data_IF_426394753226
#
_entry.id   IF_426394753226
#
_cell.length_a   1.000
_cell.length_b   1.000
_cell.length_c   1.000
_cell.angle_alpha   90.00
_cell.angle_beta   90.00
_cell.angle_gamma   90.00
#
_symmetry.space_group_name_H-M   'P 1'
#
loop_
_entity.id
_entity.type
_entity.pdbx_description
1 polymer ?
#
# COMPACT_ATOMS: atom_id res chain seq x y z
N UNK A 1 -10.16 -9.21 -6.53
CA UNK A 1 -9.41 -8.77 -7.11
C UNK A 1 -9.05 -9.62 -7.77
N UNK A 2 -8.64 -9.76 -8.36
CA UNK A 2 -8.37 -10.22 -8.99
C UNK A 2 -6.98 -9.91 -9.58
N UNK A 3 -6.09 -10.20 -9.51
CA UNK A 3 -5.33 -9.46 -10.14
C UNK A 3 -5.18 -10.37 -11.45
N UNK A 4 -4.54 -9.86 -12.50
CA UNK A 4 -4.50 -9.97 -14.05
C UNK A 4 -3.03 -10.57 -13.50
N UNK A 5 -2.92 -11.68 -14.41
CA UNK A 5 -1.91 -12.33 -13.88
C UNK A 5 -0.40 -11.92 -14.88
N UNK A 6 -0.69 -10.94 -15.71
CA UNK A 6 0.40 -10.69 -16.32
C UNK A 6 0.99 -9.41 -15.22
N UNK A 7 0.44 -8.78 -14.40
CA UNK A 7 0.83 -8.02 -13.41
C UNK A 7 1.72 -8.86 -12.62
N UNK A 8 1.60 -10.19 -12.66
CA UNK A 8 2.58 -11.55 -11.42
C UNK A 8 3.57 -11.85 -12.67
N UNK A 9 3.76 -11.68 -13.05
CA UNK A 9 4.79 -11.77 -14.39
C UNK A 9 6.20 -10.88 -14.48
N UNK A 10 5.45 -10.07 -14.41
CA UNK A 10 6.59 -9.30 -14.45
C UNK A 10 6.63 -7.92 -13.44
N UNK A 11 7.20 -7.83 -12.54
CA UNK A 11 6.94 -7.01 -10.88
C UNK A 11 6.38 -5.95 -11.11
N UNK A 12 5.60 -5.06 -11.05
CA UNK A 12 5.20 -3.98 -11.51
C UNK A 12 6.22 -3.02 -10.58
N UNK A 13 6.38 -2.04 -11.12
CA UNK A 13 7.42 -0.81 -10.69
C UNK A 13 6.29 0.35 -10.54
N UNK A 14 6.73 1.03 -8.90
CA UNK A 14 5.65 2.00 -8.74
C UNK A 14 6.44 2.96 -8.00
N UNK A 15 6.76 4.16 -8.80
CA UNK A 15 7.49 5.49 -8.34
C UNK A 15 6.86 5.96 -7.12
N UNK A 16 7.28 6.35 -5.79
CA UNK A 16 7.10 6.34 -4.84
C UNK A 16 6.44 8.49 -4.91
N UNK A 17 5.09 8.47 -4.87
CA UNK A 17 4.94 9.72 -4.51
C UNK A 17 4.36 10.61 -3.57
N UNK A 18 4.61 11.83 -3.47
CA UNK A 18 3.57 12.66 -2.10
C UNK A 18 2.40 12.16 -2.18
N UNK A 19 1.77 12.50 -3.30
CA UNK A 19 0.64 13.18 -3.80
C UNK A 19 -0.80 11.82 -3.76
N UNK A 20 -1.72 12.25 -3.05
CA UNK A 20 -2.45 10.75 -3.32
C UNK A 20 -3.75 11.14 -3.66
N UNK A 21 -3.87 12.67 -4.54
CA UNK A 21 -4.86 13.26 -5.03
C UNK A 21 -5.49 12.29 -6.33
N UNK A 22 -5.01 11.56 -6.82
CA UNK A 22 -5.59 10.74 -8.14
C UNK A 22 -5.20 9.44 -8.17
N UNK A 23 -5.13 9.23 -7.30
CA UNK A 23 -5.02 7.88 -6.91
C UNK A 23 -5.63 6.63 -6.75
N UNK A 24 -5.61 5.93 -7.32
CA UNK A 24 -6.92 4.61 -7.47
C UNK A 24 -7.23 4.43 -6.01
N UNK A 25 -8.38 3.65 -5.93
CA UNK A 25 -9.11 3.17 -4.21
C UNK A 25 -9.01 2.03 -4.30
N UNK A 26 -8.22 1.54 -3.25
CA UNK A 26 -8.61 0.39 -2.65
C UNK A 26 -9.51 0.01 -1.77
N UNK A 27 -10.27 -0.84 -2.00
CA UNK A 27 -11.61 -1.71 -1.15
C UNK A 27 -11.49 -2.83 -0.47
N UNK A 28 -11.21 -2.86 0.68
CA UNK A 28 -10.90 -4.45 1.17
C UNK A 28 -12.00 -4.40 2.57
N UNK A 29 -11.94 -5.98 2.85
CA UNK A 29 -12.29 -5.61 4.60
C UNK A 29 -10.76 -6.35 4.82
N UNK A 30 -11.00 -5.93 6.22
CA UNK A 30 -9.83 -6.48 7.13
C UNK A 30 -9.82 -6.75 8.42
N UNK A 31 -9.03 -7.03 8.59
CA UNK A 31 -8.86 -8.16 9.88
C UNK A 31 -9.15 -6.57 11.39
N UNK A 32 -10.16 -6.66 12.18
CA UNK A 32 -9.99 -5.36 13.23
C UNK A 32 -9.01 -5.13 13.78
N UNK A 33 -8.30 -5.91 14.23
CA UNK A 33 -7.06 -5.52 14.91
C UNK A 33 -5.96 -4.63 13.87
N UNK A 34 -5.73 -5.01 12.63
CA UNK A 34 -4.91 -4.44 11.74
C UNK A 34 -4.99 -3.23 11.44
N UNK A 35 -7.06 -2.86 11.32
CA UNK A 35 -7.43 -1.37 11.11
C UNK A 35 -6.90 -0.75 12.50
N UNK A 36 -7.14 -1.58 13.91
CA UNK A 36 -7.01 -0.29 14.91
C UNK A 36 -5.30 0.04 14.95
N UNK A 37 -4.44 -0.61 14.35
CA UNK A 37 -2.69 -0.66 14.19
C UNK A 37 -2.51 0.41 13.19
N UNK A 38 -3.70 0.70 12.27
CA UNK A 38 -3.65 1.17 11.26
C UNK A 38 -3.82 2.81 11.70
N UNK A 39 -4.81 3.07 12.40
CA UNK A 39 -5.42 4.18 13.06
C UNK A 39 -4.27 4.65 13.98
N UNK A 40 -3.74 3.69 15.14
CA UNK A 40 -2.91 4.03 15.88
C UNK A 40 -1.34 5.03 15.34
N UNK A 41 -0.96 4.18 14.03
CA UNK A 41 0.29 4.93 13.72
C UNK A 41 -0.14 6.08 12.74
N UNK A 42 -1.15 6.02 12.46
CA UNK A 42 -1.30 7.24 11.84
C UNK A 42 -1.42 8.37 12.81
N UNK A 43 -2.18 8.59 14.08
CA UNK A 43 -2.18 9.76 14.71
C UNK A 43 -0.49 9.28 15.25
N UNK A 44 0.11 8.41 15.85
CA UNK A 44 1.30 8.59 15.75
C UNK A 44 2.21 9.75 14.69
N UNK A 45 1.97 9.21 13.29
CA UNK A 45 2.94 9.82 12.84
C UNK A 45 2.35 11.28 12.06
N UNK A 46 0.80 11.32 11.77
CA UNK A 46 0.25 12.31 11.34
C UNK A 46 0.18 12.03 10.66
N UNK A 47 0.25 10.84 9.46
CA UNK A 47 0.16 10.71 8.33
C UNK A 47 -1.77 10.25 8.72
N UNK A 48 -2.34 10.15 7.58
CA UNK A 48 -3.67 9.58 7.10
C UNK A 48 -3.79 7.70 7.06
N UNK A 49 -4.58 7.52 7.51
CA UNK A 49 -4.29 6.05 7.52
C UNK A 49 -4.70 5.89 5.95
N UNK A 50 -5.12 6.36 5.04
CA UNK A 50 -4.40 5.82 3.68
C UNK A 50 -3.10 5.65 3.69
N UNK A 51 -2.59 6.93 3.89
CA UNK A 51 -0.92 6.91 3.92
C UNK A 51 -0.28 5.79 4.66
N UNK A 52 -0.84 5.38 5.70
CA UNK A 52 -0.12 4.34 6.43
C UNK A 52 -0.18 3.55 5.46
N UNK A 53 -1.38 3.05 5.53
CA UNK A 53 -1.41 1.81 4.74
C UNK A 53 -0.89 1.54 3.32
N UNK A 54 -0.93 2.62 2.53
CA UNK A 54 -0.08 2.47 1.21
C UNK A 54 1.36 2.31 1.67
N UNK A 55 2.00 3.07 2.39
CA UNK A 55 3.80 2.76 2.85
C UNK A 55 3.42 1.33 3.68
N UNK A 56 2.71 0.73 3.99
CA UNK A 56 2.64 -0.80 4.58
C UNK A 56 2.71 -1.58 3.58
N UNK A 57 1.55 -1.84 2.27
CA UNK A 57 1.45 -2.22 1.64
C UNK A 57 2.80 -2.08 0.43
N UNK A 58 3.35 -0.96 0.27
CA UNK A 58 4.45 -0.93 -0.21
C UNK A 58 5.65 -1.61 0.00
N UNK A 59 5.90 -1.58 1.43
CA UNK A 59 7.00 -2.15 1.78
C UNK A 59 6.99 -3.13 1.89
N UNK A 60 5.73 -3.92 1.90
CA UNK A 60 5.01 -5.55 2.15
C UNK A 60 5.32 -6.24 0.36
N UNK A 61 4.66 -5.41 0.06
CA UNK A 61 4.53 -6.33 -1.48
C UNK A 61 6.77 -6.00 -2.09
N UNK A 62 7.45 -4.65 -1.79
CA UNK A 62 8.75 -5.01 -1.84
C UNK A 62 9.29 -6.06 -1.36
N UNK A 63 9.21 -6.42 0.01
CA UNK A 63 9.62 -7.39 0.89
C UNK A 63 9.58 -8.36 -0.24
N UNK A 64 8.31 -9.19 -0.34
CA UNK A 64 7.59 -9.76 -1.15
C UNK A 64 8.11 -10.19 -2.31
N UNK A 65 9.04 -9.44 -2.85
CA UNK A 65 9.51 -9.12 -4.32
C UNK A 65 8.23 -9.13 -5.26
N UNK A 66 7.00 -8.03 -5.04
CA UNK A 66 6.15 -8.21 -5.49
C UNK A 66 5.83 -6.69 -6.71
N UNK A 67 7.17 -5.89 -5.78
CA UNK A 67 7.03 -4.38 -6.43
C UNK A 67 8.49 -4.04 -6.47
N UNK A 68 9.00 -3.75 -7.64
CA UNK A 68 9.70 -3.10 -7.68
C UNK A 68 10.16 -1.70 -7.38
N UNK A 69 10.82 -1.34 -6.31
CA UNK A 69 10.78 0.06 -6.17
C UNK A 69 11.58 0.88 -7.06
N UNK A 70 11.12 2.09 -6.92
CA UNK A 70 11.48 3.05 -7.83
C UNK A 70 12.19 4.35 -7.73
N UNK A 71 13.95 4.32 -8.04
CA UNK A 71 14.38 5.13 -6.59
C UNK A 71 14.54 6.65 -7.78
#
# INVERSE_FOLDING_TARGET
MLEDPRLHRDRVRVPRRDSYEKRPVLSATIHPDIKRTLVSMSKRTGMTVSQVADEVLYTSLIEMHELNAQV
#
